data_IF_216779135787
#
_entry.id   IF_216779135787
#
_cell.length_a   1.000
_cell.length_b   1.000
_cell.length_c   1.000
_cell.angle_alpha   90.00
_cell.angle_beta   90.00
_cell.angle_gamma   90.00
#
_symmetry.space_group_name_H-M   'P 1'
#
loop_
_entity.id
_entity.type
_entity.pdbx_description
1 polymer ?
#
# COMPACT_ATOMS: atom_id res chain seq x y z
N UNK A 1 -6.30 29.76 3.06
CA UNK A 1 -5.09 29.69 1.84
C UNK A 1 -5.91 27.69 1.78
N UNK A 2 -5.58 27.57 0.31
CA UNK A 2 -6.05 25.99 -0.47
C UNK A 2 -4.67 25.19 -0.56
N UNK A 3 -4.65 24.11 0.21
CA UNK A 3 -3.66 23.44 0.04
C UNK A 3 -4.08 21.77 -1.39
N UNK A 4 -3.54 21.31 -1.88
CA UNK A 4 -4.04 19.98 -1.90
C UNK A 4 -3.61 18.92 -1.42
N UNK A 5 -4.57 17.96 -0.86
CA UNK A 5 -4.31 17.22 -0.65
C UNK A 5 -4.23 15.59 -1.47
N UNK A 6 -2.88 15.44 -1.21
CA UNK A 6 -2.72 14.63 -2.28
C UNK A 6 -3.15 12.77 -1.34
N UNK A 7 -2.26 11.63 -2.72
CA UNK A 7 -2.46 10.41 -2.11
C UNK A 7 -1.45 10.44 -1.44
N UNK A 8 -0.61 10.97 -1.11
CA UNK A 8 1.10 10.15 -0.13
C UNK A 8 0.56 11.16 1.30
N UNK A 9 -0.32 11.88 1.22
CA UNK A 9 -0.82 12.63 2.63
C UNK A 9 -1.98 11.47 3.12
N UNK A 10 -2.15 11.15 2.85
CA UNK A 10 -3.49 9.83 2.84
C UNK A 10 -2.52 8.47 3.79
N UNK A 11 -1.16 8.42 3.04
CA UNK A 11 -0.88 7.06 2.78
C UNK A 11 0.46 7.71 4.54
N UNK A 12 0.83 8.33 4.49
CA UNK A 12 1.50 9.02 5.76
C UNK A 12 0.50 8.89 6.74
N UNK A 13 -0.93 9.62 6.77
CA UNK A 13 -1.25 10.01 7.60
C UNK A 13 -1.75 7.99 8.18
N UNK A 14 -2.45 6.91 7.83
CA UNK A 14 -2.59 5.69 7.87
C UNK A 14 -1.57 4.80 8.63
N UNK A 15 -0.05 5.70 8.31
CA UNK A 15 0.93 4.28 9.02
C UNK A 15 1.59 5.77 10.34
N UNK A 16 1.37 6.76 10.46
CA UNK A 16 1.77 7.91 11.11
C UNK A 16 1.39 6.81 12.73
N UNK A 17 0.98 6.24 13.45
CA UNK A 17 0.52 5.67 14.69
C UNK A 17 1.71 4.49 14.78
N UNK A 18 2.27 3.86 13.32
CA UNK A 18 3.31 3.07 13.27
C UNK A 18 4.44 3.54 13.73
N UNK A 19 4.83 4.86 12.65
CA UNK A 19 5.72 5.30 13.10
C UNK A 19 5.99 6.18 14.02
N UNK A 20 4.87 6.36 15.25
CA UNK A 20 5.41 6.96 16.01
C UNK A 20 5.84 5.85 16.94
N UNK A 21 5.17 4.58 16.98
CA UNK A 21 5.81 3.67 18.14
C UNK A 21 7.23 3.13 17.83
N UNK A 22 7.77 3.95 16.42
CA UNK A 22 8.82 3.19 16.15
C UNK A 22 10.07 4.39 17.34
N UNK A 23 9.74 5.82 16.81
CA UNK A 23 10.11 6.79 17.44
C UNK A 23 10.07 6.91 19.27
N UNK A 24 8.46 6.55 19.47
CA UNK A 24 8.49 6.08 21.36
C UNK A 24 9.47 4.66 21.91
N UNK A 25 9.67 3.54 20.78
CA UNK A 25 10.52 2.49 21.16
C UNK A 25 12.64 2.64 21.37
N UNK A 26 12.69 3.92 20.22
CA UNK A 26 13.85 4.86 20.29
C UNK A 26 14.25 5.43 21.01
N UNK A 27 13.28 6.24 21.19
CA UNK A 27 13.68 7.01 22.60
C UNK A 27 13.47 6.81 23.81
N UNK A 28 13.02 5.71 24.20
CA UNK A 28 13.13 4.67 25.64
C UNK A 28 14.40 3.74 25.50
N UNK A 29 15.29 3.54 24.46
CA UNK A 29 16.48 2.86 24.40
C UNK A 29 17.46 3.61 24.65
N UNK A 30 17.06 5.04 23.90
CA UNK A 30 18.07 5.72 24.10
C UNK A 30 18.51 6.83 25.92
N UNK A 31 16.99 6.44 26.59
CA UNK A 31 16.82 6.70 27.94
C UNK A 31 17.54 5.50 28.93
N UNK A 32 17.49 4.32 28.06
CA UNK A 32 18.15 3.34 29.20
C UNK A 32 19.73 3.13 28.64
N UNK A 33 20.34 3.12 27.58
CA UNK A 33 21.56 3.40 27.11
C UNK A 33 22.24 4.17 28.03
N UNK A 34 21.24 5.76 28.04
CA UNK A 34 22.21 6.85 28.77
C UNK A 34 21.92 6.54 30.55
N UNK A 35 21.27 5.21 31.09
CA UNK A 35 21.25 5.06 32.33
C UNK A 35 22.36 4.01 32.20
N UNK A 36 22.45 3.21 31.40
CA UNK A 36 23.71 2.37 31.66
C UNK A 36 25.21 2.68 31.00
N UNK A 37 25.23 4.01 30.85
CA UNK A 37 26.46 4.80 30.84
C UNK A 37 26.76 5.11 31.92
N UNK A 38 26.04 5.49 33.13
CA UNK A 38 26.15 6.44 33.78
C UNK A 38 27.26 5.48 35.30
N UNK A 39 26.57 4.09 35.57
CA UNK A 39 27.32 3.07 35.89
C UNK A 39 28.77 2.87 35.22
N UNK A 40 29.40 2.82 36.49
CA UNK A 40 31.22 3.05 35.60
C UNK A 40 31.60 1.83 34.61
N UNK A 41 32.48 1.74 33.98
CA UNK A 41 33.58 1.18 33.27
C UNK A 41 33.77 -0.14 33.91
N UNK A 42 33.55 -0.54 34.94
CA UNK A 42 34.58 -1.06 35.51
C UNK A 42 34.31 -2.66 35.72
N UNK A 43 33.24 -3.26 35.74
CA UNK A 43 32.66 -4.51 36.22
C UNK A 43 32.03 -5.10 35.15
N UNK A 44 33.01 -6.39 34.87
CA UNK A 44 32.22 -7.43 34.28
C UNK A 44 30.88 -7.67 34.05
N UNK A 45 30.18 -7.74 34.85
CA UNK A 45 28.77 -7.93 34.95
C UNK A 45 28.04 -6.40 34.23
N UNK A 46 28.48 -5.29 33.87
CA UNK A 46 27.86 -4.11 33.74
C UNK A 46 27.69 -4.31 32.08
N UNK A 47 28.98 -4.92 31.80
CA UNK A 47 29.42 -4.71 30.11
C UNK A 47 28.41 -6.31 29.60
N UNK A 48 28.03 -7.13 30.75
CA UNK A 48 27.12 -8.59 30.40
C UNK A 48 25.61 -7.41 30.36
N UNK A 49 25.66 -6.83 30.98
CA UNK A 49 23.89 -6.73 30.83
C UNK A 49 24.03 -5.64 29.72
N UNK A 50 25.26 -4.79 29.77
CA UNK A 50 24.82 -4.02 28.62
C UNK A 50 24.77 -4.48 27.06
N UNK A 51 25.44 -5.64 26.94
CA UNK A 51 25.86 -6.83 25.67
C UNK A 51 23.85 -7.02 25.61
N UNK A 52 23.66 -7.82 26.90
CA UNK A 52 22.60 -8.53 26.80
C UNK A 52 21.02 -7.96 26.13
N UNK A 53 21.13 -6.23 26.52
CA UNK A 53 20.26 -5.22 26.40
C UNK A 53 20.32 -5.04 25.35
N UNK A 54 21.92 -4.78 24.48
CA UNK A 54 21.63 -4.46 23.17
C UNK A 54 21.22 -5.27 22.18
N UNK A 55 21.37 -6.54 22.63
CA UNK A 55 21.04 -7.98 21.81
C UNK A 55 18.93 -7.76 22.17
N UNK A 56 18.57 -8.14 22.62
CA UNK A 56 17.48 -7.89 23.07
C UNK A 56 16.83 -6.72 22.47
N UNK A 57 17.61 -5.52 22.22
CA UNK A 57 16.93 -4.29 21.72
C UNK A 57 16.63 -4.41 20.33
N UNK A 58 18.11 -4.94 19.83
CA UNK A 58 17.93 -5.36 18.11
C UNK A 58 16.88 -6.63 18.03
N UNK A 59 16.62 -7.39 19.13
CA UNK A 59 15.73 -8.47 18.83
C UNK A 59 14.37 -7.56 18.44
N UNK A 60 13.78 -7.11 19.52
CA UNK A 60 12.57 -6.56 19.73
C UNK A 60 12.54 -5.68 18.13
N UNK A 61 13.58 -4.56 18.21
CA UNK A 61 13.05 -3.19 16.99
C UNK A 61 13.44 -4.44 16.04
N UNK A 62 13.98 -5.80 15.63
CA UNK A 62 13.61 -6.15 14.41
C UNK A 62 12.56 -6.82 14.10
N UNK A 63 11.94 -7.19 15.51
CA UNK A 63 10.37 -7.79 15.40
C UNK A 63 9.56 -6.63 15.11
N UNK A 64 9.97 -5.27 15.63
CA UNK A 64 8.90 -4.18 15.34
C UNK A 64 8.70 -3.29 13.75
N UNK A 65 10.08 -3.36 13.36
CA UNK A 65 9.97 -3.56 11.81
C UNK A 65 9.31 -4.36 11.09
N UNK A 66 9.90 -5.75 11.26
CA UNK A 66 8.92 -6.84 10.22
C UNK A 66 7.11 -6.39 10.84
N UNK A 67 6.70 -6.15 11.50
CA UNK A 67 5.31 -6.45 11.92
C UNK A 67 5.07 -4.56 11.43
N UNK A 68 5.46 -3.38 11.16
CA UNK A 68 4.85 -2.29 11.10
C UNK A 68 5.64 -2.34 9.59
N UNK A 69 6.22 -3.29 8.83
CA UNK A 69 6.29 -3.51 7.41
C UNK A 69 5.27 -4.07 6.76
N UNK A 70 4.14 -4.86 7.37
CA UNK A 70 3.23 -5.78 7.26
C UNK A 70 2.11 -5.20 7.29
N UNK A 71 2.05 -3.98 8.39
CA UNK A 71 0.79 -3.18 7.96
C UNK A 71 1.09 -1.84 7.25
N UNK A 72 2.07 -1.33 6.77
CA UNK A 72 2.31 -0.29 5.74
C UNK A 72 2.40 -0.82 4.55
N UNK A 73 2.74 -1.67 4.25
CA UNK A 73 2.38 -2.56 2.86
C UNK A 73 0.80 -3.01 2.97
N UNK A 74 0.44 -3.50 4.04
CA UNK A 74 -1.12 -3.77 3.39
C UNK A 74 -1.92 -2.55 3.64
N UNK A 75 -1.58 -0.92 4.20
CA UNK A 75 -2.24 0.14 4.20
C UNK A 75 -2.29 0.31 2.65
N UNK A 76 -0.90 0.41 2.76
CA UNK A 76 -0.51 0.92 0.39
C UNK A 76 -1.60 0.10 -0.18
N UNK A 77 -1.91 -1.40 0.33
CA UNK A 77 -2.64 -2.11 -1.04
C UNK A 77 -4.09 -1.32 -0.74
N UNK A 78 -4.72 -1.49 0.58
CA UNK A 78 -5.86 -0.81 0.89
C UNK A 78 -5.75 0.55 0.39
N UNK A 79 -4.78 1.55 0.42
CA UNK A 79 -5.62 2.77 -0.24
C UNK A 79 -5.29 2.58 -1.87
N UNK A 80 -4.70 1.61 -2.35
CA UNK A 80 -4.26 1.35 -3.58
C UNK A 80 -6.02 1.59 -4.43
N UNK A 81 -6.55 0.17 -4.03
CA UNK A 81 -7.89 -0.31 -3.79
C UNK A 81 -9.16 0.80 -3.48
N UNK A 82 -8.90 1.77 -2.95
CA UNK A 82 -9.96 2.53 -2.46
C UNK A 82 -9.33 3.57 -3.29
N UNK A 83 -7.90 4.08 -4.08
CA UNK A 83 -8.17 5.26 -5.23
C UNK A 83 -8.64 4.70 -6.50
N UNK A 84 -8.52 3.14 -6.93
CA UNK A 84 -9.22 2.80 -7.58
C UNK A 84 -10.77 2.99 -7.94
N UNK A 85 -10.78 2.38 -6.51
CA UNK A 85 -12.44 2.47 -6.35
C UNK A 85 -13.14 3.93 -6.27
N UNK A 86 -12.22 4.76 -5.81
CA UNK A 86 -13.12 6.24 -6.05
C UNK A 86 -12.63 6.96 -7.64
N UNK A 87 -11.63 6.41 -8.64
CA UNK A 87 -11.93 7.14 -9.97
C UNK A 87 -12.69 6.22 -10.66
N UNK A 88 -13.13 4.89 -10.32
CA UNK A 88 -13.98 4.23 -11.16
C UNK A 88 -15.43 5.02 -11.29
N UNK A 89 -15.81 5.62 -9.65
CA UNK A 89 -17.06 6.14 -8.84
C UNK A 89 -17.15 7.11 -10.05
N UNK A 90 -16.04 7.94 -10.02
CA UNK A 90 -15.88 9.60 -9.97
C UNK A 90 -16.20 9.99 -11.67
N UNK A 91 -15.68 8.86 -12.44
CA UNK A 91 -15.30 9.18 -13.87
C UNK A 91 -15.82 8.60 -14.40
N UNK A 92 -16.71 7.29 -13.91
CA UNK A 92 -17.70 6.38 -14.54
C UNK A 92 -17.53 6.68 -16.10
N UNK A 93 -18.38 7.43 -16.30
CA UNK A 93 -18.77 8.23 -17.64
C UNK A 93 -17.78 7.98 -18.67
N UNK A 94 -16.54 8.80 -18.08
CA UNK A 94 -14.83 8.47 -19.18
C UNK A 94 -14.64 7.00 -19.10
N UNK A 95 -14.67 6.53 -18.40
CA UNK A 95 -14.30 4.90 -18.34
C UNK A 95 -15.00 3.92 -19.02
N UNK A 96 -16.21 3.69 -18.92
CA UNK A 96 -17.36 2.58 -19.15
C UNK A 96 -17.02 2.77 -20.66
N UNK A 97 -16.80 4.20 -21.65
CA UNK A 97 -16.04 4.47 -22.90
C UNK A 97 -15.11 3.19 -22.87
N UNK A 98 -14.69 3.16 -22.43
CA UNK A 98 -13.07 2.19 -22.65
C UNK A 98 -13.13 1.20 -22.32
N UNK A 99 -13.95 0.90 -21.14
CA UNK A 99 -14.05 -0.48 -20.73
C UNK A 99 -14.18 -2.13 -20.87
N UNK A 100 -14.55 -1.71 -22.14
CA UNK A 100 -15.28 -3.15 -22.77
C UNK A 100 -16.14 -3.81 -22.16
N UNK A 101 -16.93 -2.83 -20.91
CA UNK A 101 -17.77 -3.98 -19.72
C UNK A 101 -19.29 -3.42 -19.90
N UNK A 102 -19.79 -4.45 -20.27
CA UNK A 102 -21.65 -4.37 -20.90
C UNK A 102 -22.47 -4.65 -19.31
N UNK A 103 -23.54 -4.01 -19.26
CA UNK A 103 -24.56 -4.26 -18.62
C UNK A 103 -25.95 -4.51 -19.09
N UNK A 104 -26.18 -5.63 -18.36
CA UNK A 104 -27.34 -6.09 -18.88
C UNK A 104 -28.26 -5.18 -18.64
N UNK A 105 -29.44 -5.07 -19.53
CA UNK A 105 -30.56 -4.42 -19.53
C UNK A 105 -31.15 -4.27 -18.08
N UNK A 106 -31.43 -5.85 -17.21
CA UNK A 106 -32.00 -6.16 -16.27
C UNK A 106 -30.65 -5.36 -14.78
N UNK A 107 -29.38 -5.29 -14.89
CA UNK A 107 -28.77 -4.38 -14.18
C UNK A 107 -28.95 -2.88 -14.43
N UNK A 108 -29.06 -2.34 -15.51
CA UNK A 108 -29.47 -1.38 -15.56
C UNK A 108 -30.52 -0.89 -15.13
N UNK A 109 -31.76 -1.83 -15.44
CA UNK A 109 -32.89 -1.30 -14.42
C UNK A 109 -33.04 -1.17 -13.39
N UNK A 110 -32.88 -2.37 -12.74
CA UNK A 110 -32.15 -2.52 -10.97
C UNK A 110 -31.65 -0.98 -10.08
N UNK A 111 -30.49 -0.83 -11.39
CA UNK A 111 -29.86 0.64 -10.80
C UNK A 111 -30.69 1.68 -10.68
N UNK A 112 -31.05 1.73 -11.55
CA UNK A 112 -32.14 3.03 -12.22
C UNK A 112 -33.51 2.98 -11.47
N UNK A 113 -34.17 2.30 -10.80
CA UNK A 113 -35.40 1.81 -9.77
C UNK A 113 -34.64 1.94 -8.71
N UNK A 114 -33.23 1.66 -8.43
CA UNK A 114 -32.45 1.86 -6.50
C UNK A 114 -32.92 3.60 -6.59
N UNK A 115 -32.37 4.34 -8.18
CA UNK A 115 -31.80 5.76 -7.77
C UNK A 115 -33.17 6.24 -7.37
N UNK A 116 -34.53 5.72 -8.28
CA UNK A 116 -35.55 6.99 -8.42
C UNK A 116 -36.07 6.66 -6.74
N UNK A 117 -35.78 5.57 -6.42
CA UNK A 117 -36.58 5.12 -4.76
C UNK A 117 -36.09 5.45 -3.65
N UNK A 118 -34.67 6.03 -4.13
CA UNK A 118 -34.02 6.74 -3.00
C UNK A 118 -33.71 8.04 -3.20
N UNK A 119 -34.60 8.85 -4.35
CA UNK A 119 -34.20 9.89 -4.41
C UNK A 119 -33.40 10.63 -5.05
N UNK A 120 -32.43 9.60 -5.87
CA UNK A 120 -31.18 10.23 -5.83
C UNK A 120 -30.61 10.14 -7.58
N UNK A 121 -31.65 10.63 -8.23
CA UNK A 121 -31.62 10.13 -9.72
C UNK A 121 -31.01 11.10 -10.77
N UNK A 122 -30.60 12.41 -10.06
CA UNK A 122 -29.25 12.77 -10.67
C UNK A 122 -28.33 12.30 -11.27
N UNK A 123 -28.25 12.79 -12.94
CA UNK A 123 -27.28 11.51 -13.43
C UNK A 123 -25.83 11.58 -12.86
N UNK A 124 -25.59 12.49 -12.53
CA UNK A 124 -24.00 12.31 -11.23
C UNK A 124 -24.25 10.90 -10.29
N UNK A 125 -25.17 10.78 -9.51
CA UNK A 125 -25.62 10.11 -8.53
C UNK A 125 -26.17 8.61 -9.41
N UNK A 126 -26.49 8.56 -10.17
CA UNK A 126 -26.86 7.33 -11.44
C UNK A 126 -25.38 6.38 -12.18
N UNK A 127 -24.32 7.74 -12.55
CA UNK A 127 -23.30 7.43 -12.83
C UNK A 127 -22.09 6.71 -11.55
N UNK A 128 -22.57 7.31 -10.13
CA UNK A 128 -21.89 6.97 -9.50
C UNK A 128 -22.27 5.52 -9.35
N UNK A 129 -23.51 5.35 -9.18
CA UNK A 129 -23.70 3.76 -9.09
C UNK A 129 -23.36 2.47 -9.75
N UNK A 130 -23.53 2.99 -10.86
CA UNK A 130 -23.22 2.12 -12.29
C UNK A 130 -21.22 1.60 -11.93
N UNK A 131 -20.69 3.23 -11.72
CA UNK A 131 -19.52 2.53 -10.91
C UNK A 131 -19.26 1.85 -9.28
N UNK A 132 -19.73 2.11 -8.47
CA UNK A 132 -19.98 1.08 -7.75
C UNK A 132 -20.35 -0.28 -7.95
N UNK A 133 -21.07 -0.41 -9.23
CA UNK A 133 -21.75 -2.04 -9.46
C UNK A 133 -20.58 -2.09 -9.86
N UNK A 134 -20.01 -1.85 -11.25
CA UNK A 134 -18.99 -2.19 -11.90
C UNK A 134 -17.67 -2.71 -11.23
N UNK A 135 -17.25 -1.78 -10.10
CA UNK A 135 -16.42 -2.42 -9.49
C UNK A 135 -16.55 -3.60 -8.41
N UNK A 136 -18.00 -3.58 -7.77
CA UNK A 136 -18.26 -5.17 -7.31
C UNK A 136 -18.17 -6.61 -8.34
N UNK A 137 -18.68 -6.37 -10.09
CA UNK A 137 -18.54 -6.87 -11.03
C UNK A 137 -17.06 -7.24 -10.69
N UNK A 138 -15.65 -6.34 -10.76
CA UNK A 138 -14.51 -6.54 -11.00
C UNK A 138 -14.30 -7.51 -10.26
N UNK A 139 -14.44 -6.61 -8.44
CA UNK A 139 -14.61 -8.03 -7.29
C UNK A 139 -15.00 -9.41 -7.27
N UNK A 140 -15.74 -9.73 -7.92
CA UNK A 140 -17.21 -10.91 -7.76
C UNK A 140 -16.44 -11.68 -8.99
N UNK A 141 -15.76 -11.44 -9.96
CA UNK A 141 -15.41 -12.29 -11.47
C UNK A 141 -14.62 -13.23 -10.32
N UNK A 142 -14.79 -14.75 -11.33
CA UNK A 142 -13.55 -15.65 -11.11
C UNK A 142 -12.66 -15.28 -12.24
N UNK A 143 -13.12 -15.10 -13.39
CA UNK A 143 -11.88 -14.77 -14.60
C UNK A 143 -10.63 -13.79 -13.41
N UNK A 144 -9.52 -14.83 -13.44
CA UNK A 144 -8.37 -14.16 -12.54
C UNK A 144 -8.03 -13.49 -13.70
N UNK A 145 -7.82 -13.29 -14.79
CA UNK A 145 -7.14 -12.15 -15.99
C UNK A 145 -8.14 -10.88 -15.57
N UNK A 146 -9.44 -10.77 -15.42
CA UNK A 146 -10.12 -9.90 -15.14
C UNK A 146 -10.23 -9.03 -13.71
N UNK A 147 -10.08 -9.83 -12.32
CA UNK A 147 -9.90 -10.13 -10.96
C UNK A 147 -9.02 -8.89 -10.77
N UNK A 148 -9.27 -8.04 -9.81
CA UNK A 148 -8.49 -7.10 -9.84
C UNK A 148 -7.17 -7.53 -8.34
N UNK A 149 -6.30 -7.40 -8.27
CA UNK A 149 -5.16 -7.67 -7.99
C UNK A 149 -4.26 -6.87 -7.41
N UNK A 150 -4.09 -5.97 -6.43
CA UNK A 150 -3.18 -4.84 -6.25
C UNK A 150 -1.42 -5.25 -5.59
N UNK A 151 -2.01 -6.44 -5.55
CA UNK A 151 -0.31 -7.60 -4.78
C UNK A 151 0.50 -8.06 -6.11
N UNK A 152 -0.67 -7.93 -7.45
CA UNK A 152 0.44 -8.05 -9.00
C UNK A 152 0.20 -7.07 -9.46
N UNK A 153 1.48 -6.27 -9.56
CA UNK A 153 2.37 -4.92 -10.23
C UNK A 153 2.04 -4.36 -11.49
N UNK A 154 2.27 -5.85 -12.43
CA UNK A 154 1.82 -5.75 -13.78
C UNK A 154 -0.01 -5.69 -13.87
N UNK A 155 -0.45 -6.25 -13.25
CA UNK A 155 -1.65 -6.14 -13.26
C UNK A 155 -2.36 -4.87 -12.50
N UNK A 156 -1.77 -4.13 -11.59
CA UNK A 156 -2.07 -3.25 -10.98
C UNK A 156 -2.09 -1.85 -12.13
N UNK A 157 -0.91 -1.87 -12.90
CA UNK A 157 -0.48 -0.89 -13.43
C UNK A 157 -1.23 -0.71 -15.29
N UNK A 158 -1.43 -2.35 -15.39
CA UNK A 158 -2.41 -2.64 -16.27
C UNK A 158 -3.83 -1.76 -16.40
N UNK A 159 -4.80 -2.23 -15.38
CA UNK A 159 -5.76 -1.67 -15.34
C UNK A 159 -5.92 -0.45 -14.75
N UNK A 160 -4.77 0.33 -14.08
CA UNK A 160 -4.46 1.79 -13.98
C UNK A 160 -4.62 2.54 -15.64
N UNK A 161 -3.78 1.75 -16.60
CA UNK A 161 -3.70 1.99 -17.84
C UNK A 161 -5.17 2.59 -18.53
N UNK A 162 -5.50 0.76 -18.56
CA UNK A 162 -6.76 0.42 -19.19
C UNK A 162 -7.93 0.98 -18.72
N UNK A 163 -8.23 1.47 -17.36
CA UNK A 163 -9.56 2.34 -16.86
C UNK A 163 -9.11 4.02 -17.10
N UNK A 164 -8.41 3.92 -17.16
CA UNK A 164 -7.92 5.64 -16.34
C UNK A 164 -6.67 6.23 -17.74
N UNK A 165 -5.97 5.53 -18.11
CA UNK A 165 -5.24 6.30 -19.04
C UNK A 165 -3.61 6.34 -18.03
N UNK A 166 -3.59 5.66 -17.10
CA UNK A 166 -2.67 6.29 -15.96
C UNK A 166 -1.45 5.03 -15.83
N UNK A 167 -0.35 5.73 -16.97
CA UNK A 167 1.04 4.94 -16.93
C UNK A 167 1.42 5.01 -16.01
N UNK A 168 2.44 4.34 -15.33
CA UNK A 168 3.58 4.65 -14.12
C UNK A 168 5.04 4.81 -14.59
N UNK A 169 5.08 3.84 -16.05
CA UNK A 169 6.51 4.07 -16.76
C UNK A 169 7.72 3.95 -15.53
N UNK A 170 7.81 3.41 -14.77
CA UNK A 170 8.74 2.90 -13.56
C UNK A 170 8.77 1.50 -13.13
N UNK A 171 9.74 1.03 -13.65
CA UNK A 171 9.79 -0.58 -14.29
C UNK A 171 10.98 -0.62 -12.50
N UNK A 172 11.41 0.08 -12.27
CA UNK A 172 12.73 -0.52 -10.94
C UNK A 172 11.56 -0.38 -9.72
N UNK A 173 10.88 1.04 -9.84
CA UNK A 173 9.85 0.95 -8.49
C UNK A 173 8.93 -0.29 -8.22
N UNK A 174 8.41 -0.65 -9.73
CA UNK A 174 7.68 -1.32 -9.79
C UNK A 174 8.25 -2.60 -9.11
N UNK A 175 9.09 -3.09 -9.37
CA UNK A 175 9.68 -4.49 -9.47
C UNK A 175 10.18 -4.60 -7.53
N UNK A 176 10.71 -3.22 -6.63
CA UNK A 176 10.78 -3.05 -5.73
C UNK A 176 9.55 -3.48 -4.93
N UNK A 177 8.16 -2.66 -5.45
CA UNK A 177 7.31 -2.86 -4.84
C UNK A 177 6.52 -4.10 -4.79
N UNK A 178 6.67 -4.90 -6.31
CA UNK A 178 6.35 -6.33 -6.35
C UNK A 178 7.10 -6.99 -5.34
N UNK A 179 8.69 -6.98 -4.81
CA UNK A 179 9.16 -7.59 -3.89
C UNK A 179 8.75 -7.29 -2.94
N UNK A 180 8.41 -5.83 -1.92
CA UNK A 180 7.50 -6.07 -0.98
C UNK A 180 6.29 -6.27 -0.89
N UNK A 181 5.68 -6.83 -1.48
CA UNK A 181 4.29 -7.40 -1.68
C UNK A 181 4.90 -9.29 -1.06
N UNK A 182 5.78 -9.90 -2.10
CA UNK A 182 6.32 -10.59 -1.80
C UNK A 182 6.90 -11.21 -0.24
N UNK A 183 7.56 -10.14 0.28
CA UNK A 183 7.96 -10.20 1.55
C UNK A 183 6.78 -10.53 2.75
N UNK A 184 5.95 -9.12 2.37
CA UNK A 184 4.81 -9.51 3.44
C UNK A 184 3.86 -10.54 3.15
N UNK A 185 3.80 -11.19 2.28
CA UNK A 185 3.09 -12.65 2.12
C UNK A 185 4.15 -13.43 2.81
N UNK A 186 5.23 -13.79 2.89
CA UNK A 186 6.23 -14.47 3.81
C UNK A 186 5.96 -14.31 5.02
N UNK A 187 6.38 -12.79 5.40
CA UNK A 187 6.21 -12.59 7.04
C UNK A 187 4.54 -13.34 7.45
N UNK A 188 3.04 -13.02 6.66
CA UNK A 188 2.30 -12.86 6.64
C UNK A 188 1.31 -14.54 7.14
N UNK A 189 2.21 -15.09 6.23
CA UNK A 189 1.46 -17.02 5.71
C UNK A 189 2.51 -17.75 6.26
N UNK A 190 4.33 -17.55 6.05
CA UNK A 190 4.74 -18.75 6.07
C UNK A 190 5.94 -18.43 7.30
N UNK A 191 5.57 -17.57 8.17
CA UNK A 191 6.74 -17.36 9.09
C UNK A 191 7.90 -16.94 8.45
N UNK A 192 8.07 -16.18 7.31
CA UNK A 192 8.97 -15.55 6.86
C UNK A 192 9.76 -16.71 6.56
N UNK A 193 9.37 -17.80 6.24
CA UNK A 193 10.42 -18.94 5.40
C UNK A 193 10.24 -18.77 3.91
N UNK A 194 11.21 -18.80 3.68
CA UNK A 194 11.43 -18.35 1.82
C UNK A 194 10.65 -19.72 1.48
N UNK A 195 9.59 -19.68 0.42
CA UNK A 195 9.52 -21.03 -0.67
C UNK A 195 9.39 -20.63 -1.80
N UNK A 196 9.20 -21.55 -2.61
CA UNK A 196 9.35 -21.98 -4.03
C UNK A 196 8.57 -20.31 -4.49
N UNK A 197 7.36 -19.96 -4.21
CA UNK A 197 6.63 -19.21 -5.13
C UNK A 197 7.09 -17.74 -5.06
N UNK A 198 8.10 -17.28 -3.56
CA UNK A 198 8.70 -16.12 -3.41
C UNK A 198 9.83 -16.50 -4.47
N UNK A 199 10.72 -17.15 -4.26
CA UNK A 199 11.50 -17.25 -5.20
C UNK A 199 11.28 -17.10 -6.94
N UNK A 200 10.62 -17.73 -7.19
CA UNK A 200 10.03 -17.93 -8.67
C UNK A 200 9.47 -16.50 -8.65
N UNK A 201 8.51 -15.81 -7.61
CA UNK A 201 8.07 -14.86 -8.20
C UNK A 201 8.82 -12.94 -8.03
N UNK A 202 10.40 -13.17 -7.20
CA UNK A 202 11.69 -11.99 -7.59
C UNK A 202 12.32 -12.58 -7.92
N UNK A 203 12.44 -13.73 -8.69
CA UNK A 203 13.61 -14.14 -9.67
C UNK A 203 13.15 -13.23 -10.98
N UNK A 204 11.81 -13.33 -11.16
CA UNK A 204 11.21 -12.75 -12.55
C UNK A 204 11.82 -11.22 -12.47
N UNK A 205 11.88 -10.37 -11.40
CA UNK A 205 12.25 -9.12 -11.55
C UNK A 205 13.50 -8.35 -11.39
N UNK A 206 14.43 -9.56 -10.80
CA UNK A 206 15.94 -9.69 -10.76
C UNK A 206 16.32 -9.13 -9.69
N UNK A 207 15.17 -9.23 -8.53
CA UNK A 207 15.64 -8.57 -6.84
C UNK A 207 15.94 -9.36 -6.35
N UNK A 208 16.13 -10.78 -6.54
CA UNK A 208 16.59 -12.03 -5.45
C UNK A 208 18.17 -11.54 -5.04
N UNK A 209 17.85 -11.48 -3.62
CA UNK A 209 18.93 -10.84 -2.99
C UNK A 209 20.52 -12.55 -2.59
N UNK A 210 21.09 -12.28 -2.59
CA UNK A 210 22.64 -12.95 -2.12
C UNK A 210 21.84 -13.77 -0.98
N UNK A 211 21.84 -15.06 -0.97
CA UNK A 211 21.53 -15.89 -0.07
C UNK A 211 19.73 -15.75 0.60
N UNK A 212 18.91 -15.36 -0.32
CA UNK A 212 17.55 -15.61 0.03
C UNK A 212 17.41 -17.09 -1.14
N UNK A 213 17.14 -18.22 -0.56
CA UNK A 213 16.74 -19.23 -0.88
C UNK A 213 15.39 -20.00 -0.27
N UNK A 214 15.13 -21.16 -0.65
CA UNK A 214 13.88 -21.93 0.04
C UNK A 214 14.53 -22.60 1.03
N UNK A 215 13.53 -22.27 2.20
CA UNK A 215 14.19 -22.64 3.90
C UNK A 215 14.62 -21.60 4.76
N UNK A 216 15.55 -20.76 3.69
CA UNK A 216 15.67 -19.85 4.90
C UNK A 216 14.67 -18.79 5.15
N UNK A 217 15.03 -18.15 6.22
CA UNK A 217 14.05 -17.01 6.70
C UNK A 217 14.34 -15.64 5.91
N UNK A 218 13.36 -14.98 5.63
CA UNK A 218 13.73 -13.54 5.68
C UNK A 218 13.76 -12.17 6.45
N UNK A 219 14.30 -10.96 6.42
CA UNK A 219 14.68 -10.43 7.40
C UNK A 219 14.52 -8.90 7.16
N UNK A 220 13.23 -8.29 8.58
CA UNK A 220 13.20 -7.00 7.61
C UNK A 220 13.66 -6.13 8.75
N UNK A 221 14.85 -5.29 8.12
CA UNK A 221 15.28 -4.15 9.12
C UNK A 221 14.84 -3.36 9.26
N UNK A 222 15.39 -1.73 9.70
CA UNK A 222 14.88 -0.71 9.92
C UNK A 222 14.96 0.08 8.34
N UNK A 223 16.13 -0.34 7.70
CA UNK A 223 16.24 -0.02 6.32
C UNK A 223 15.33 -0.42 5.19
N UNK A 224 15.22 -1.80 5.59
CA UNK A 224 13.42 -2.47 4.30
C UNK A 224 12.63 -1.27 4.96
N UNK A 225 12.03 -1.10 5.91
CA UNK A 225 10.98 -0.32 6.19
C UNK A 225 10.85 0.79 5.42
N UNK A 226 11.87 1.36 5.39
CA UNK A 226 12.11 3.14 5.23
C UNK A 226 11.96 2.82 3.67
N UNK A 227 12.87 1.87 2.86
CA UNK A 227 12.72 1.61 1.54
C UNK A 227 11.46 1.97 1.34
N UNK A 228 10.93 0.83 1.50
CA UNK A 228 9.19 0.21 1.45
C UNK A 228 8.65 1.54 1.43
N UNK A 229 8.59 2.28 2.51
CA UNK A 229 7.69 3.44 2.83
C UNK A 229 7.67 4.36 1.87
N UNK A 230 9.47 4.89 1.55
CA UNK A 230 9.63 5.75 0.50
C UNK A 230 9.03 4.67 -1.15
N UNK A 231 8.97 3.73 -1.41
CA UNK A 231 8.31 3.28 -2.90
C UNK A 231 7.58 3.37 -3.02
N UNK A 232 6.34 3.65 -1.77
CA UNK A 232 4.97 3.74 -1.81
C UNK A 232 4.79 4.90 -2.20
N UNK A 233 5.64 5.76 -1.32
CA UNK A 233 5.12 7.53 -1.58
C UNK A 233 5.45 7.91 -2.91
N UNK A 234 6.52 7.21 -3.60
CA UNK A 234 6.76 7.33 -4.88
C UNK A 234 5.81 7.14 -5.73
N UNK A 235 5.47 5.81 -5.07
CA UNK A 235 3.92 5.49 -6.31
C UNK A 235 2.92 6.59 -6.21
N UNK A 236 2.45 6.73 -4.38
CA UNK A 236 0.95 7.62 -4.83
C UNK A 236 1.83 9.17 -4.82
N UNK A 237 2.54 9.54 -5.49
CA UNK A 237 3.53 10.89 -5.93
C UNK A 237 2.89 10.37 -7.63
N UNK A 238 3.85 9.44 -8.28
CA UNK A 238 3.16 9.43 -9.70
C UNK A 238 1.99 9.42 -9.92
N UNK A 239 1.07 8.82 -8.92
CA UNK A 239 -0.63 8.30 -8.74
C UNK A 239 -1.19 9.73 -9.07
N UNK A 240 -0.82 10.56 -8.10
CA UNK A 240 -1.29 11.77 -8.00
C UNK A 240 -1.00 12.68 -8.88
N UNK A 241 0.05 12.89 -9.30
CA UNK A 241 0.23 13.42 -10.93
C UNK A 241 -0.68 13.20 -12.01
N UNK A 242 -0.82 11.91 -12.26
CA UNK A 242 -1.63 11.26 -13.41
C UNK A 242 -2.57 11.63 -13.09
N UNK A 243 -3.30 11.67 -12.31
CA UNK A 243 -5.36 11.64 -11.83
C UNK A 243 -5.21 12.82 -12.44
N UNK A 244 -4.35 14.08 -11.62
CA UNK A 244 -4.03 15.35 -12.12
C UNK A 244 -3.75 15.77 -13.71
N UNK A 245 -2.94 15.50 -14.73
CA UNK A 245 -2.47 15.02 -15.63
C UNK A 245 -3.33 15.05 -16.46
N UNK A 246 -4.09 13.87 -16.38
CA UNK A 246 -5.76 13.18 -16.76
C UNK A 246 -7.07 14.17 -16.77
N UNK A 247 -7.03 14.72 -15.74
CA UNK A 247 -8.39 15.22 -15.46
C UNK A 247 -9.62 14.51 -14.72
N UNK A 248 -8.59 13.29 -13.64
CA UNK A 248 -9.64 12.91 -13.25
C UNK A 248 -10.19 13.38 -11.50
N UNK A 249 -11.14 12.83 -11.39
CA UNK A 249 -11.77 13.38 -10.20
C UNK A 249 -11.63 12.14 -9.10
N UNK A 250 -10.81 12.16 -7.89
CA UNK A 250 -10.54 11.16 -6.93
C UNK A 250 -11.25 12.23 -5.52
N UNK A 251 -11.26 11.16 -4.81
CA UNK A 251 -11.69 11.82 -3.41
C UNK A 251 -9.89 12.02 -2.48
N UNK A 252 -9.02 11.21 -3.70
CA UNK A 252 -7.80 11.11 -2.71
C UNK A 252 -6.56 12.87 -3.45
N UNK A 253 -7.61 12.97 -4.14
CA UNK A 253 -6.65 14.26 -5.01
C UNK A 253 -7.27 15.39 -4.88
N UNK A 254 -7.78 16.17 -3.96
CA UNK A 254 -8.57 17.19 -3.79
C UNK A 254 -8.07 18.52 -3.36
N UNK A 255 -8.30 19.81 -3.33
CA UNK A 255 -7.97 20.86 -3.28
C UNK A 255 -9.02 20.89 -1.31
N UNK A 256 -8.09 21.29 -0.38
CA UNK A 256 -8.55 21.25 0.57
C UNK A 256 -8.75 22.87 1.50
N UNK A 257 -9.33 23.40 1.58
CA UNK A 257 -9.16 24.39 2.75
C UNK A 257 -8.84 24.29 4.08
N UNK A 258 -7.31 25.19 4.37
CA UNK A 258 -6.76 25.42 5.71
C UNK A 258 -7.97 26.48 6.50
N UNK A 259 -7.81 25.83 7.58
CA UNK A 259 -8.67 26.43 8.35
C UNK A 259 -7.48 27.51 9.28
N UNK A 260 -7.67 29.03 9.30
CA UNK A 260 -6.78 29.60 9.26
C UNK A 260 -6.92 29.67 10.95
#
# INVERSE_FOLDING_TARGET
MKKLRTIEDFFVERIKEVDSIFDSYGTLYGIYGGLLKQGTNADAAYKSMKKSADTKQKEISDMLYKQGFVIMVGAAESLLKDVFKSLLIEDFAKVIKSSNINFSAGEVQEILVKCEESGLDSPKHVAAQFGRHMYSKLQSTKDPERKINFQNVKQMEGIFDAYFGINIDNDDLLNRIHRHWQVRHLIAHNDSVIDDNFVNNVKKVQLLEAGERVGKRVSVIKRDYIQARNDFIDLFTILTNAIQLNNLDSKYVKLIKLDS
#
